data_IF_237314291842
#
_entry.id   IF_237314291842
#
_cell.length_a   1.000
_cell.length_b   1.000
_cell.length_c   1.000
_cell.angle_alpha   90.00
_cell.angle_beta   90.00
_cell.angle_gamma   90.00
#
_symmetry.space_group_name_H-M   'P 1'
#
loop_
_entity.id
_entity.type
_entity.pdbx_description
1 polymer ?
#
# COMPACT_ATOMS: atom_id res chain seq x y z
N UNK A 1 10.98 4.89 -72.91
CA UNK A 1 10.30 5.31 -71.60
C UNK A 1 11.60 5.76 -70.76
N UNK A 2 12.62 6.38 -70.68
CA UNK A 2 12.61 7.44 -69.40
C UNK A 2 12.32 6.57 -68.04
N UNK A 3 13.29 7.17 -66.85
CA UNK A 3 14.58 7.88 -66.74
C UNK A 3 14.88 7.60 -65.15
N UNK A 4 16.25 7.67 -65.18
CA UNK A 4 16.74 7.76 -64.43
C UNK A 4 17.13 7.70 -62.99
N UNK A 5 18.30 6.73 -61.91
CA UNK A 5 19.32 7.38 -61.65
C UNK A 5 19.50 8.18 -60.49
N UNK A 6 20.44 7.74 -59.80
CA UNK A 6 21.25 8.95 -58.59
C UNK A 6 21.53 7.78 -57.57
N UNK A 7 22.50 7.39 -57.03
CA UNK A 7 23.93 8.05 -56.17
C UNK A 7 23.67 7.87 -55.16
N UNK A 8 24.25 8.12 -53.51
CA UNK A 8 25.99 8.16 -53.69
C UNK A 8 26.74 7.57 -52.01
N UNK A 9 27.57 6.49 -52.45
CA UNK A 9 28.75 7.60 -51.59
C UNK A 9 28.95 8.44 -50.09
N UNK A 10 29.23 8.52 -49.38
CA UNK A 10 31.04 8.30 -48.73
C UNK A 10 31.41 7.87 -47.45
N UNK A 11 32.26 7.13 -47.55
CA UNK A 11 33.68 6.96 -47.08
C UNK A 11 33.75 7.43 -45.46
N UNK A 12 34.47 7.35 -44.83
CA UNK A 12 35.80 7.02 -43.94
C UNK A 12 35.45 6.38 -41.99
N UNK A 13 36.38 5.59 -41.65
CA UNK A 13 38.01 5.38 -41.64
C UNK A 13 38.02 4.86 -40.52
N UNK A 14 39.38 4.14 -40.50
CA UNK A 14 40.03 3.47 -39.23
C UNK A 14 40.53 4.58 -38.80
N UNK A 15 40.46 5.24 -37.98
CA UNK A 15 40.92 5.84 -36.99
C UNK A 15 41.45 5.50 -35.28
N UNK A 16 43.04 5.55 -35.24
CA UNK A 16 43.70 4.69 -34.06
C UNK A 16 43.34 5.16 -33.14
N UNK A 17 43.26 4.26 -32.01
CA UNK A 17 43.42 4.75 -30.56
C UNK A 17 44.89 5.94 -30.22
N UNK A 18 44.12 6.69 -29.95
CA UNK A 18 44.90 7.69 -28.64
C UNK A 18 44.40 8.93 -28.33
N UNK A 19 44.55 8.25 -26.92
CA UNK A 19 44.67 9.20 -25.42
C UNK A 19 43.50 10.71 -25.15
N UNK A 20 42.21 10.07 -24.62
CA UNK A 20 42.12 11.15 -23.29
C UNK A 20 40.85 11.00 -23.46
N UNK A 21 40.91 10.80 -21.89
CA UNK A 21 39.38 11.16 -20.82
C UNK A 21 38.09 11.90 -21.64
N UNK A 22 37.32 11.06 -21.52
CA UNK A 22 35.45 11.55 -21.91
C UNK A 22 34.95 11.07 -20.79
N UNK A 23 34.17 11.35 -19.93
CA UNK A 23 33.99 10.81 -18.50
C UNK A 23 32.10 11.04 -19.72
N UNK A 24 31.56 9.58 -19.39
CA UNK A 24 29.99 9.75 -19.29
C UNK A 24 29.34 8.40 -20.11
N UNK A 25 29.02 7.65 -19.20
CA UNK A 25 28.42 6.45 -19.23
C UNK A 25 26.92 6.93 -19.72
N UNK A 26 27.02 6.68 -21.01
CA UNK A 26 25.80 6.88 -21.81
C UNK A 26 24.90 5.84 -22.56
N UNK A 27 24.59 4.83 -22.02
CA UNK A 27 23.57 3.79 -22.84
C UNK A 27 22.15 3.63 -22.40
N UNK A 28 21.49 4.14 -23.85
CA UNK A 28 20.07 4.66 -23.73
C UNK A 28 19.59 2.83 -23.31
N UNK A 29 19.05 2.94 -22.01
CA UNK A 29 17.89 1.68 -22.19
C UNK A 29 16.31 2.66 -22.08
N UNK A 30 15.89 2.26 -23.24
CA UNK A 30 14.23 2.54 -23.67
C UNK A 30 13.51 1.62 -22.95
N UNK A 31 13.35 1.98 -21.91
CA UNK A 31 12.08 1.35 -21.10
C UNK A 31 10.67 1.68 -21.55
N UNK A 32 9.94 1.13 -21.57
CA UNK A 32 8.26 1.07 -22.09
C UNK A 32 7.52 1.76 -20.66
N UNK A 33 6.98 2.67 -21.40
CA UNK A 33 6.03 3.02 -19.70
C UNK A 33 4.86 2.04 -19.77
N UNK A 34 4.95 1.09 -18.73
CA UNK A 34 4.36 0.67 -17.43
C UNK A 34 4.60 -0.81 -16.89
N UNK A 35 4.54 -1.28 -15.78
CA UNK A 35 4.62 -1.94 -15.17
C UNK A 35 6.01 -2.33 -13.86
N UNK A 36 5.88 -1.55 -13.27
CA UNK A 36 6.65 -1.86 -12.01
C UNK A 36 5.95 -0.56 -10.53
N UNK A 37 4.54 -0.66 -10.20
CA UNK A 37 4.50 -0.93 -9.06
C UNK A 37 4.78 -2.22 -8.07
N UNK A 38 6.30 -2.54 -7.81
CA UNK A 38 6.55 -3.38 -7.04
C UNK A 38 6.37 -3.29 -5.62
N UNK A 39 5.57 -3.49 -4.73
CA UNK A 39 5.63 -2.95 -3.63
C UNK A 39 6.53 -3.40 -2.28
N UNK A 40 6.94 -2.05 -1.95
CA UNK A 40 8.06 -2.95 -1.31
C UNK A 40 8.08 -4.59 -0.16
N UNK A 41 8.81 -5.13 -0.24
CA UNK A 41 8.61 -6.12 1.19
C UNK A 41 9.12 -6.12 2.50
N UNK A 42 8.89 -4.41 3.00
CA UNK A 42 9.19 -4.17 4.14
C UNK A 42 7.69 -3.34 5.07
N UNK A 43 7.24 -4.37 5.60
CA UNK A 43 6.26 -4.04 6.53
C UNK A 43 5.42 -2.57 6.32
N UNK A 44 3.97 -2.47 5.70
CA UNK A 44 2.94 -1.47 5.52
C UNK A 44 3.34 -0.39 6.23
N UNK A 45 4.15 0.74 5.98
CA UNK A 45 4.84 1.70 6.92
C UNK A 45 3.15 3.10 6.50
N UNK A 46 2.46 3.06 5.97
CA UNK A 46 1.38 3.98 5.41
C UNK A 46 0.35 3.58 5.39
N UNK A 47 -0.72 4.50 5.66
CA UNK A 47 -2.00 4.74 5.24
C UNK A 47 -1.88 4.43 3.73
N UNK A 48 -1.82 4.85 2.97
CA UNK A 48 -1.35 4.63 1.63
C UNK A 48 -1.14 3.38 0.70
N UNK A 49 -0.29 2.81 1.63
CA UNK A 49 0.01 1.52 1.19
C UNK A 49 -1.13 0.40 1.98
N UNK A 50 -1.66 0.84 3.55
CA UNK A 50 -2.64 -0.34 3.81
C UNK A 50 -3.96 -0.44 2.92
N UNK A 51 -4.33 1.19 2.40
CA UNK A 51 -5.76 0.79 1.65
C UNK A 51 -5.28 0.59 0.23
N UNK A 52 -4.07 0.17 0.10
CA UNK A 52 -3.95 -0.44 -1.16
C UNK A 52 -3.68 -2.02 -1.03
N UNK A 53 -3.38 -2.41 -0.79
CA UNK A 53 -3.05 -3.71 0.25
C UNK A 53 -5.15 -4.30 0.19
N UNK A 54 -5.78 -3.17 0.26
CA UNK A 54 -7.13 -3.71 0.38
C UNK A 54 -8.04 -4.45 -1.35
N UNK A 55 -7.01 -4.41 -1.56
CA UNK A 55 -7.25 -4.86 -3.29
C UNK A 55 -6.63 -6.19 -3.24
N UNK A 56 -5.92 -6.75 -2.76
CA UNK A 56 -5.31 -8.42 -2.35
C UNK A 56 -6.34 -9.52 -1.84
N UNK A 57 -6.20 -10.30 -2.22
CA UNK A 57 -7.50 -11.20 -1.69
C UNK A 57 -7.20 -12.10 -0.50
N UNK A 58 -6.14 -11.42 0.18
CA UNK A 58 -5.58 -12.02 1.81
C UNK A 58 -4.98 -10.53 2.70
N UNK A 59 -5.20 -10.44 3.94
CA UNK A 59 -4.23 -9.69 4.71
C UNK A 59 -2.52 -10.44 4.47
N UNK A 60 -1.95 -9.25 4.21
CA UNK A 60 -0.47 -9.55 4.64
C UNK A 60 0.08 -10.31 6.14
N UNK A 61 0.75 -11.46 6.16
CA UNK A 61 0.66 -12.69 7.19
C UNK A 61 1.24 -11.65 8.34
N UNK A 62 2.09 -10.80 8.08
CA UNK A 62 2.83 -9.98 9.55
C UNK A 62 1.90 -9.06 10.05
N UNK A 63 0.95 -8.82 9.52
CA UNK A 63 0.65 -7.88 9.98
C UNK A 63 -0.61 -8.28 11.02
N UNK A 64 -0.50 -7.93 12.76
CA UNK A 64 -0.60 -7.38 13.73
C UNK A 64 -2.77 -8.00 13.87
N UNK A 65 -3.51 -8.15 14.47
CA UNK A 65 -4.90 -8.68 14.93
C UNK A 65 -5.54 -7.55 14.85
N UNK A 66 -5.17 -6.35 15.25
CA UNK A 66 -6.08 -5.31 14.89
C UNK A 66 -5.66 -4.76 13.56
N UNK A 67 -4.89 -4.65 13.04
CA UNK A 67 -4.79 -4.52 11.77
C UNK A 67 -5.23 -5.60 10.52
N UNK A 68 -5.18 -6.71 10.71
CA UNK A 68 -6.03 -7.56 9.90
C UNK A 68 -7.49 -7.24 10.19
N UNK A 69 -8.03 -7.21 11.59
CA UNK A 69 -9.10 -6.79 11.66
C UNK A 69 -9.79 -5.58 11.21
N UNK A 70 -8.94 -4.45 11.05
CA UNK A 70 -9.10 -3.16 10.46
C UNK A 70 -9.08 -3.22 8.52
N UNK A 71 -8.20 -4.84 8.13
CA UNK A 71 -8.07 -4.67 6.66
C UNK A 71 -9.68 -5.18 6.32
N UNK A 72 -9.70 -6.71 7.46
CA UNK A 72 -11.21 -6.97 6.83
C UNK A 72 -12.55 -6.39 6.93
N UNK A 73 -12.55 -5.14 7.75
CA UNK A 73 -13.49 -4.18 7.52
C UNK A 73 -13.32 -3.25 6.51
N UNK A 74 -12.32 -2.81 6.28
CA UNK A 74 -11.87 -2.05 4.84
C UNK A 74 -12.51 -2.58 3.81
N UNK A 75 -12.51 -3.87 3.37
CA UNK A 75 -13.00 -4.68 3.14
C UNK A 75 -15.01 -5.09 3.01
N UNK A 76 -15.15 -4.78 3.62
CA UNK A 76 -16.50 -4.71 4.05
C UNK A 76 -16.90 -6.25 4.52
N UNK A 77 -16.14 -6.94 5.61
CA UNK A 77 -16.03 -8.22 6.14
C UNK A 77 -16.09 -8.56 7.42
N UNK A 78 -17.60 -7.69 7.91
CA UNK A 78 -17.62 -7.61 9.36
C UNK A 78 -17.22 -8.90 9.64
N UNK A 79 -17.62 -10.36 10.09
CA UNK A 79 -17.40 -11.19 10.18
C UNK A 79 -15.80 -11.75 10.51
N UNK A 80 -14.84 -11.51 9.22
CA UNK A 80 -13.94 -12.16 9.98
C UNK A 80 -13.01 -10.77 10.46
N UNK A 81 -13.39 -9.44 10.13
CA UNK A 81 -12.72 -8.39 11.16
C UNK A 81 -13.14 -9.08 12.85
N UNK A 82 -14.26 -9.32 13.56
CA UNK A 82 -13.88 -9.33 14.50
C UNK A 82 -14.07 -10.83 14.59
N UNK A 83 -13.76 -11.51 13.91
CA UNK A 83 -12.76 -12.83 14.15
C UNK A 83 -11.41 -13.07 14.80
N UNK A 84 -10.74 -11.36 14.29
CA UNK A 84 -9.31 -11.29 14.49
C UNK A 84 -9.34 -10.73 15.73
N UNK A 85 -9.83 -10.20 16.66
CA UNK A 85 -10.32 -9.76 18.31
C UNK A 85 -10.96 -9.95 18.97
N UNK A 86 -11.84 -10.89 18.43
CA UNK A 86 -13.12 -11.45 19.29
C UNK A 86 -11.89 -12.46 20.64
N UNK A 87 -10.75 -13.06 20.20
CA UNK A 87 -10.71 -14.12 21.36
C UNK A 87 -9.17 -13.33 22.04
N UNK A 88 -8.99 -11.69 22.00
CA UNK A 88 -8.15 -11.45 22.73
C UNK A 88 -8.32 -9.98 23.14
N UNK A 89 -7.38 -9.98 24.68
CA UNK A 89 -7.64 -9.50 25.90
C UNK A 89 -7.25 -8.14 25.91
N UNK A 90 -5.87 -7.93 25.17
CA UNK A 90 -5.63 -6.31 25.18
C UNK A 90 -6.38 -5.62 24.67
N UNK A 91 -5.81 -4.21 25.56
CA UNK A 91 -6.46 -2.51 24.76
C UNK A 91 -6.20 -2.51 23.31
N UNK A 92 -5.49 -2.62 22.76
CA UNK A 92 -5.57 -2.66 21.22
C UNK A 92 -6.67 -3.59 20.92
N UNK A 93 -6.47 -4.25 20.58
CA UNK A 93 -8.11 -5.26 20.25
C UNK A 93 -9.43 -5.03 20.46
N UNK A 94 -8.91 -4.46 21.95
CA UNK A 94 -10.63 -4.03 22.60
C UNK A 94 -10.84 -2.64 21.75
N UNK A 95 -9.69 -2.06 21.37
CA UNK A 95 -10.14 -0.43 20.86
C UNK A 95 -11.22 -0.84 19.13
N UNK A 96 -10.44 -1.76 18.64
CA UNK A 96 -10.74 -2.13 17.15
C UNK A 96 -12.18 -2.61 17.36
N UNK A 97 -12.65 -3.28 18.26
CA UNK A 97 -13.70 -4.18 18.75
C UNK A 97 -14.85 -2.81 19.07
N UNK A 98 -14.21 -1.80 20.04
CA UNK A 98 -15.15 -0.67 19.90
C UNK A 98 -15.47 -0.07 18.93
N UNK A 99 -14.66 0.34 17.87
CA UNK A 99 -15.23 0.59 16.88
C UNK A 99 -15.88 -0.09 15.62
N UNK A 100 -15.70 -1.35 15.50
CA UNK A 100 -16.72 -2.29 14.64
C UNK A 100 -17.88 -2.07 15.48
N UNK A 101 -18.37 -2.31 16.69
CA UNK A 101 -19.38 -1.91 16.85
C UNK A 101 -19.90 -0.88 17.11
N UNK A 102 -19.47 0.30 17.02
CA UNK A 102 -19.82 1.72 16.82
C UNK A 102 -20.31 1.62 14.86
N UNK A 103 -19.52 0.63 14.58
CA UNK A 103 -19.79 0.91 12.54
C UNK A 103 -21.20 -0.08 12.45
N UNK A 104 -21.72 -1.28 13.48
CA UNK A 104 -22.36 -1.35 13.67
C UNK A 104 -23.89 -1.02 14.15
N UNK A 105 -23.55 -0.01 14.94
CA UNK A 105 -24.51 1.00 15.84
C UNK A 105 -24.75 0.50 17.08
N UNK A 106 -24.49 -0.63 17.44
CA UNK A 106 -24.42 -1.16 18.97
C UNK A 106 -23.47 -0.05 19.55
N UNK A 107 -24.00 1.17 20.08
CA UNK A 107 -23.84 2.14 20.76
C UNK A 107 -23.26 1.59 22.33
N UNK A 108 -24.03 0.56 23.02
CA UNK A 108 -23.89 0.40 24.09
C UNK A 108 -22.62 -0.73 24.33
N UNK A 109 -22.51 -1.46 23.62
CA UNK A 109 -21.37 -2.59 23.37
C UNK A 109 -20.19 -1.65 22.70
N UNK A 110 -20.16 -1.00 21.86
CA UNK A 110 -19.21 0.07 22.10
C UNK A 110 -18.63 0.97 22.75
N UNK A 111 -19.26 1.33 23.84
CA UNK A 111 -18.51 2.16 24.82
C UNK A 111 -18.29 0.78 26.05
N UNK A 112 -18.89 -0.07 25.86
CA UNK A 112 -18.32 -0.84 27.19
C UNK A 112 -16.98 -1.51 26.37
N UNK A 113 -16.58 -1.63 25.23
CA UNK A 113 -15.11 -1.60 24.74
C UNK A 113 -14.42 -0.37 24.70
N UNK A 114 -14.73 0.51 24.37
CA UNK A 114 -13.93 1.78 24.59
C UNK A 114 -13.34 1.79 25.78
N UNK A 115 -13.84 1.57 27.15
CA UNK A 115 -13.78 1.57 28.20
C UNK A 115 -12.95 0.63 28.84
N UNK A 116 -13.26 -0.48 27.91
CA UNK A 116 -11.89 -1.60 28.14
C UNK A 116 -10.61 -1.44 27.31
N UNK A 117 -10.88 -0.61 26.32
CA UNK A 117 -9.61 0.12 25.82
C UNK A 117 -9.08 1.37 26.32
N UNK A 118 -9.70 1.78 27.12
CA UNK A 118 -9.05 2.80 27.67
C UNK A 118 -9.43 3.99 26.68
N UNK A 119 -10.41 4.12 26.29
CA UNK A 119 -10.62 5.51 25.25
C UNK A 119 -11.98 5.87 25.35
N UNK A 120 -12.27 7.35 24.92
CA UNK A 120 -13.12 7.52 24.90
C UNK A 120 -13.84 7.64 23.30
N UNK A 121 -14.76 6.96 23.11
CA UNK A 121 -15.62 7.11 21.88
C UNK A 121 -15.37 8.61 21.07
N UNK A 122 -14.95 8.56 19.83
CA UNK A 122 -14.75 9.86 19.19
C UNK A 122 -15.99 10.54 18.73
N UNK A 123 -16.38 11.76 18.40
CA UNK A 123 -17.37 12.40 18.02
C UNK A 123 -16.93 12.67 16.33
N UNK A 124 -16.21 11.67 15.73
CA UNK A 124 -15.51 11.78 14.29
C UNK A 124 -16.36 10.61 13.19
N UNK A 125 -16.32 11.06 11.89
CA UNK A 125 -17.33 9.91 11.28
C UNK A 125 -16.63 8.64 11.17
N UNK A 126 -16.68 8.02 11.14
CA UNK A 126 -16.51 6.31 10.73
C UNK A 126 -15.30 6.31 9.89
N UNK A 127 -14.97 6.27 8.41
CA UNK A 127 -14.23 6.53 8.16
C UNK A 127 -12.30 7.10 8.89
N UNK A 128 -13.02 8.51 8.90
CA UNK A 128 -11.79 9.05 10.44
C UNK A 128 -11.51 8.22 11.07
N UNK A 129 -12.22 7.55 12.30
CA UNK A 129 -11.92 6.72 13.11
C UNK A 129 -10.85 5.89 12.68
N UNK A 130 -11.50 4.75 11.67
CA UNK A 130 -10.64 3.49 10.75
C UNK A 130 -9.45 4.32 10.55
N UNK A 131 -9.32 5.28 9.57
CA UNK A 131 -7.68 5.57 9.44
C UNK A 131 -7.32 5.92 10.47
N UNK A 132 -7.54 6.33 11.25
CA UNK A 132 -6.97 6.98 12.77
C UNK A 132 -6.17 5.75 13.34
N UNK A 133 -6.77 4.61 13.98
CA UNK A 133 -6.93 3.35 13.67
C UNK A 133 -5.88 2.41 13.21
N UNK A 134 -5.85 2.42 11.62
CA UNK A 134 -4.73 1.69 11.25
C UNK A 134 -3.30 2.04 11.53
N UNK A 135 -3.55 4.08 11.39
CA UNK A 135 -2.67 4.68 11.54
C UNK A 135 -1.58 4.80 13.13
N UNK A 136 -2.82 4.30 14.14
CA UNK A 136 -2.39 4.05 15.31
C UNK A 136 -1.48 2.41 15.40
N UNK A 137 -1.82 1.45 14.28
CA UNK A 137 -1.62 0.04 14.59
C UNK A 137 -0.59 -0.03 13.23
N UNK A 138 0.16 0.87 12.46
CA UNK A 138 1.16 0.70 11.79
C UNK A 138 2.60 0.69 12.29
#
# INVERSE_FOLDING_TARGET
MNRRAILFNTDNGWLKATDRIVKLYNHPLKMPLNVYFRPNPYAMKTLAEFKASLNSDQPAADLSAPLKSLWYDGKGDWHQAHAQVDHLNDQASAWVHAYLHRKEGDSHNADYWYNKARQTRPQLPLETEWEQLVVQFL
#
